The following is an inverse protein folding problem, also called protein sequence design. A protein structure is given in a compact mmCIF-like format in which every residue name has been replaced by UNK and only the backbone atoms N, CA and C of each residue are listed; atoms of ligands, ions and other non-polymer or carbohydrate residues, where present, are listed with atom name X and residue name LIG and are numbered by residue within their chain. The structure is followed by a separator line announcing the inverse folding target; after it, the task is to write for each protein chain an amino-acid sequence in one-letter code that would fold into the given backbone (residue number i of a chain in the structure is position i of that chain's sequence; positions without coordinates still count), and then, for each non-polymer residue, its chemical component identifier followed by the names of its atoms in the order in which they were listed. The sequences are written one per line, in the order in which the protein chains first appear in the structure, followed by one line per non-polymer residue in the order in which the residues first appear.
data_IF_106083899964
#
_entry.id   IF_106083899964
#
_cell.length_a   1.000
_cell.length_b   1.000
_cell.length_c   1.000
_cell.angle_alpha   90.00
_cell.angle_beta   90.00
_cell.angle_gamma   90.00
#
_symmetry.space_group_name_H-M   'P 1'
#
loop_
_entity.id
_entity.type
_entity.pdbx_description
1 polymer ?
#
# COMPACT_ATOMS: atom_id res chain seq x y z
N UNK A 1 -22.37 32.76 0.00
CA UNK A 1 -22.09 31.09 0.06
C UNK A 1 -22.22 29.92 -0.86
N UNK A 2 -21.79 30.64 -2.36
CA UNK A 2 -22.25 29.43 -3.27
C UNK A 2 -22.16 28.39 -2.75
N UNK A 3 -22.92 27.48 -3.07
CA UNK A 3 -23.06 26.01 -2.35
C UNK A 3 -22.20 25.25 -3.46
N UNK A 4 -20.61 24.49 -2.78
CA UNK A 4 -19.91 23.72 -3.34
C UNK A 4 -21.17 22.74 -3.79
N UNK A 5 -21.82 22.49 -4.99
CA UNK A 5 -22.02 21.91 -5.72
C UNK A 5 -21.29 20.40 -5.86
N UNK A 6 -22.10 19.52 -5.43
CA UNK A 6 -21.18 17.84 -5.17
C UNK A 6 -20.35 17.78 -6.11
N UNK A 7 -19.05 17.76 -5.96
CA UNK A 7 -18.05 17.97 -7.44
C UNK A 7 -16.91 16.99 -6.53
N UNK A 8 -16.14 15.68 -7.53
CA UNK A 8 -15.07 14.65 -7.26
C UNK A 8 -13.80 15.49 -6.68
N UNK A 9 -13.45 15.11 -6.13
CA UNK A 9 -11.62 15.70 -5.33
C UNK A 9 -11.06 15.80 -6.62
N UNK A 10 -10.70 14.98 -7.80
CA UNK A 10 -9.96 15.03 -8.78
C UNK A 10 -10.54 16.66 -9.43
N UNK A 11 -11.62 16.96 -9.49
CA UNK A 11 -12.57 18.30 -10.16
C UNK A 11 -12.01 19.44 -9.59
N UNK A 12 -11.91 18.80 -7.86
CA UNK A 12 -11.63 20.68 -7.11
C UNK A 12 -10.08 20.65 -7.49
N UNK A 13 -9.09 19.44 -7.40
CA UNK A 13 -7.62 19.35 -7.47
C UNK A 13 -7.82 20.37 -8.65
N UNK A 14 -8.53 20.14 -9.69
CA UNK A 14 -7.65 20.51 -11.31
C UNK A 14 -8.64 22.07 -11.42
N UNK A 15 -9.91 22.12 -10.78
CA UNK A 15 -10.17 23.81 -10.87
C UNK A 15 -10.06 25.20 -9.69
N UNK A 16 -9.71 24.20 -8.41
CA UNK A 16 -9.13 24.94 -7.19
C UNK A 16 -7.93 24.64 -6.63
N UNK A 17 -7.09 25.06 -7.38
CA UNK A 17 -5.67 24.70 -6.94
C UNK A 17 -5.12 25.43 -5.84
N UNK A 18 -5.42 26.34 -5.65
CA UNK A 18 -5.27 27.62 -4.26
C UNK A 18 -5.77 26.68 -3.10
N UNK A 19 -6.91 26.03 -3.37
CA UNK A 19 -7.23 25.05 -1.84
C UNK A 19 -5.87 24.17 -1.63
N UNK A 20 -5.16 23.45 -1.94
CA UNK A 20 -3.68 22.66 -1.91
C UNK A 20 -2.65 23.30 -1.99
N UNK A 21 -2.11 24.76 -1.85
CA UNK A 21 -1.05 25.55 -2.07
C UNK A 21 -0.30 25.13 -3.16
N UNK A 22 0.62 25.10 -3.50
CA UNK A 22 2.03 25.33 -4.44
C UNK A 22 2.30 24.01 -4.55
N UNK A 23 1.75 22.56 -4.84
CA UNK A 23 2.41 21.61 -4.73
C UNK A 23 2.33 21.23 -5.70
N UNK A 24 3.69 20.58 -6.53
CA UNK A 24 4.01 20.40 -7.77
C UNK A 24 3.80 18.52 -8.46
N UNK A 25 2.55 18.75 -8.27
CA UNK A 25 1.59 16.89 -9.27
C UNK A 25 0.80 17.65 -9.34
N UNK A 26 1.21 16.82 -11.18
CA UNK A 26 -0.45 17.38 -11.87
C UNK A 26 -1.95 16.63 -11.77
N UNK A 27 -1.60 15.19 -10.79
CA UNK A 27 -3.00 14.28 -10.16
C UNK A 27 -3.00 15.18 -8.33
N UNK A 28 -3.57 14.34 -8.00
CA UNK A 28 -3.68 14.69 -6.78
C UNK A 28 -3.30 13.45 -6.18
N UNK A 29 -2.28 13.70 -5.17
CA UNK A 29 -1.26 13.11 -4.74
C UNK A 29 -1.12 11.99 -4.34
N UNK A 30 -2.23 11.62 -3.31
CA UNK A 30 -2.57 10.69 -1.86
C UNK A 30 -3.96 10.36 -2.28
N UNK A 31 -4.01 8.84 -1.90
CA UNK A 31 -5.39 8.19 -1.48
C UNK A 31 -5.22 7.68 -0.48
N UNK A 32 -6.54 8.30 0.70
CA UNK A 32 -6.87 7.16 1.45
C UNK A 32 -7.83 6.50 1.51
N UNK A 33 -7.64 4.85 2.13
CA UNK A 33 -8.34 3.86 2.19
C UNK A 33 -8.93 3.35 3.65
N UNK A 34 -9.86 3.06 3.86
CA UNK A 34 -10.17 1.99 5.02
C UNK A 34 -10.62 0.68 4.58
N UNK A 35 -9.86 -0.39 5.07
CA UNK A 35 -9.70 -1.81 4.41
C UNK A 35 -9.64 -2.43 5.28
N UNK A 36 -10.97 -3.48 5.33
CA UNK A 36 -11.46 -4.36 6.15
C UNK A 36 -10.95 -5.83 5.63
N UNK A 37 -10.19 -6.05 6.26
CA UNK A 37 -9.30 -7.28 5.79
C UNK A 37 -9.55 -8.38 6.82
N UNK A 38 -10.87 -9.24 6.65
CA UNK A 38 -11.19 -10.38 7.16
C UNK A 38 -10.31 -11.82 6.45
N UNK A 39 -10.57 -11.19 5.11
CA UNK A 39 -9.52 -12.38 3.99
C UNK A 39 -7.90 -11.93 3.84
N UNK A 40 -7.02 -13.07 3.48
CA UNK A 40 -5.99 -13.00 3.00
C UNK A 40 -6.15 -12.17 1.69
N UNK A 41 -5.70 -11.04 1.17
CA UNK A 41 -5.62 -10.43 -0.14
C UNK A 41 -4.33 -10.82 -0.68
N UNK A 42 -4.66 -10.93 -1.97
CA UNK A 42 -3.16 -11.01 -2.55
C UNK A 42 -1.85 -10.25 -2.41
N UNK A 43 -0.82 -10.84 -2.91
CA UNK A 43 0.66 -10.55 -2.69
C UNK A 43 0.86 -9.86 -3.88
N UNK A 44 1.45 -8.56 -3.87
CA UNK A 44 1.80 -7.88 -4.58
C UNK A 44 3.12 -7.06 -5.03
N UNK A 45 3.54 -5.73 -5.77
CA UNK A 45 4.70 -4.89 -5.59
C UNK A 45 4.28 -3.78 -5.95
N UNK A 46 4.88 -2.65 -5.02
CA UNK A 46 4.56 -1.15 -5.45
C UNK A 46 5.54 -1.10 -6.00
N UNK A 47 5.44 -0.51 -7.62
CA UNK A 47 6.69 -0.19 -8.32
C UNK A 47 7.57 1.38 -7.73
N UNK A 48 8.46 1.96 -7.88
CA UNK A 48 9.09 2.81 -7.69
C UNK A 48 8.56 3.79 -8.87
N UNK A 49 8.53 5.24 -8.85
CA UNK A 49 8.54 6.26 -9.57
C UNK A 49 9.10 6.08 -10.94
N UNK A 50 10.12 5.55 -11.24
CA UNK A 50 11.19 4.99 -12.87
C UNK A 50 10.24 4.11 -12.80
N UNK A 51 10.03 2.91 -12.38
CA UNK A 51 9.06 1.81 -12.87
C UNK A 51 8.10 2.03 -13.52
N UNK A 52 7.26 2.97 -12.40
CA UNK A 52 5.74 3.32 -12.82
C UNK A 52 5.98 3.99 -13.90
N UNK A 53 6.44 5.21 -14.07
CA UNK A 53 6.62 6.12 -14.95
C UNK A 53 6.51 5.64 -16.83
N UNK A 54 7.89 4.31 -16.34
CA UNK A 54 7.67 4.03 -17.63
C UNK A 54 6.97 2.92 -18.32
N UNK A 55 6.62 2.08 -17.15
CA UNK A 55 5.93 1.01 -17.51
C UNK A 55 4.20 1.02 -17.29
N UNK A 56 3.81 1.81 -16.34
CA UNK A 56 2.45 2.14 -16.59
C UNK A 56 1.88 3.41 -16.76
N UNK A 57 2.20 3.91 -18.16
CA UNK A 57 1.69 5.09 -18.54
C UNK A 57 1.59 6.50 -17.73
N UNK A 58 3.29 6.98 -17.29
CA UNK A 58 3.85 8.02 -16.56
C UNK A 58 3.05 7.82 -15.38
N UNK A 59 2.40 7.00 -14.84
CA UNK A 59 1.83 6.86 -13.14
C UNK A 59 3.02 6.96 -12.37
N UNK A 60 2.77 8.04 -11.05
CA UNK A 60 3.50 7.95 -9.39
C UNK A 60 4.13 6.13 -9.32
N UNK A 61 4.99 6.21 -8.84
CA UNK A 61 5.45 5.17 -7.90
C UNK A 61 4.52 5.17 -6.43
N UNK A 62 4.45 3.82 -5.86
CA UNK A 62 3.20 3.82 -4.71
C UNK A 62 4.08 3.41 -3.61
N UNK A 63 4.60 4.18 -2.44
CA UNK A 63 4.47 4.15 -1.54
C UNK A 63 3.44 3.76 -0.71
N UNK A 64 3.72 3.11 0.73
CA UNK A 64 2.50 3.04 1.33
C UNK A 64 2.59 3.63 2.63
N UNK A 65 1.77 4.04 3.65
CA UNK A 65 1.50 3.69 4.97
C UNK A 65 0.39 2.93 5.48
N UNK A 66 0.37 2.20 6.60
CA UNK A 66 -0.91 1.60 7.48
C UNK A 66 -1.08 1.95 8.36
N UNK A 67 -2.00 2.32 9.08
CA UNK A 67 -2.00 2.62 10.25
C UNK A 67 -3.59 1.06 10.72
N UNK A 68 -2.81 0.44 11.53
CA UNK A 68 -3.45 -0.25 12.50
C UNK A 68 -4.90 0.56 13.48
N UNK A 69 -5.99 0.71 13.04
CA UNK A 69 -7.22 0.78 13.39
C UNK A 69 -7.73 -0.18 14.35
N UNK A 70 -8.49 -1.52 14.02
CA UNK A 70 -8.12 -2.50 15.15
C UNK A 70 -7.37 -3.63 14.83
N UNK A 71 -7.24 -4.19 15.79
CA UNK A 71 -6.87 -5.89 15.25
C UNK A 71 -7.40 -6.92 16.40
N UNK A 72 -7.47 -8.56 16.39
CA UNK A 72 -7.35 -9.60 17.40
C UNK A 72 -5.85 -9.35 17.45
N UNK A 73 -5.65 -10.64 18.71
CA UNK A 73 -4.49 -10.99 19.40
C UNK A 73 -3.75 -11.34 18.44
N UNK A 74 -3.93 -12.28 17.86
CA UNK A 74 -3.03 -12.95 16.57
C UNK A 74 -2.98 -12.28 15.51
N UNK A 75 -3.33 -11.17 15.35
CA UNK A 75 -3.42 -10.28 13.74
C UNK A 75 -1.92 -10.39 13.29
N UNK A 76 -2.19 -10.75 12.33
CA UNK A 76 -0.32 -10.49 11.58
C UNK A 76 -0.68 -9.58 10.21
N UNK A 77 0.59 -8.87 9.85
CA UNK A 77 0.91 -8.21 8.42
C UNK A 77 1.90 -8.92 8.06
N UNK A 78 2.27 -9.51 6.67
CA UNK A 78 3.20 -9.69 6.26
C UNK A 78 3.68 -8.19 5.21
N UNK A 79 5.40 -7.84 5.90
CA UNK A 79 5.90 -7.02 5.19
C UNK A 79 7.52 -7.82 4.98
N UNK A 80 7.81 -8.08 3.70
CA UNK A 80 8.88 -8.48 3.06
C UNK A 80 9.15 -10.14 3.13
N UNK A 81 10.26 -10.56 2.84
CA UNK A 81 10.98 -11.74 2.84
C UNK A 81 11.95 -11.92 3.56
N UNK A 82 12.50 -13.11 3.87
CA UNK A 82 14.04 -13.74 4.22
C UNK A 82 14.97 -14.24 3.04
N UNK A 83 13.79 -14.18 2.29
CA UNK A 83 15.25 -14.75 0.91
C UNK A 83 16.22 -13.10 1.14
N UNK A 84 17.25 -14.07 0.20
CA UNK A 84 18.59 -12.90 -0.08
C UNK A 84 18.85 -12.22 -1.56
N UNK A 85 17.87 -13.16 -2.33
CA UNK A 85 17.94 -12.65 -3.19
C UNK A 85 16.90 -12.48 -4.35
N UNK A 86 16.90 -12.44 -5.71
CA UNK A 86 15.62 -12.36 -6.58
C UNK A 86 15.36 -14.09 -6.90
N UNK A 87 16.23 -14.52 -7.40
CA UNK A 87 16.63 -15.68 -7.62
C UNK A 87 15.99 -16.66 -7.27
N UNK A 88 16.24 -16.44 -5.56
CA UNK A 88 15.87 -17.31 -4.66
C UNK A 88 14.05 -16.73 -4.07
N UNK A 89 13.61 -15.53 -4.53
CA UNK A 89 12.10 -15.54 -4.26
C UNK A 89 11.34 -16.32 -5.58
N UNK A 90 12.02 -15.80 -6.70
CA UNK A 90 11.43 -16.64 -8.29
C UNK A 90 11.46 -17.61 -8.07
N UNK A 91 12.42 -18.59 -7.51
CA UNK A 91 11.86 -20.18 -7.22
C UNK A 91 11.14 -20.46 -6.37
N UNK A 92 11.01 -19.86 -5.24
CA UNK A 92 9.71 -19.99 -4.44
C UNK A 92 8.80 -19.93 -4.93
N UNK A 93 7.88 -18.84 -5.67
CA UNK A 93 7.39 -18.30 -6.48
C UNK A 93 7.08 -19.52 -8.13
N UNK A 94 7.67 -19.64 -8.20
CA UNK A 94 7.95 -21.17 -9.44
C UNK A 94 7.29 -22.53 -8.97
N UNK A 95 7.39 -22.77 -7.64
CA UNK A 95 7.67 -23.68 -7.02
C UNK A 95 6.49 -24.06 -5.99
N UNK A 96 5.61 -22.90 -6.02
CA UNK A 96 4.25 -22.43 -4.83
C UNK A 96 4.68 -22.18 -3.61
N UNK A 97 5.96 -21.81 -3.32
CA UNK A 97 6.29 -22.23 -1.08
C UNK A 97 6.87 -20.69 -1.26
N UNK A 98 6.34 -19.97 -1.53
CA UNK A 98 6.76 -18.11 -1.44
C UNK A 98 6.15 -17.84 0.21
N UNK A 99 5.11 -18.47 0.88
CA UNK A 99 4.81 -18.20 2.02
C UNK A 99 5.74 -18.78 2.84
N UNK A 100 6.77 -19.76 2.42
CA UNK A 100 7.84 -20.14 3.92
C UNK A 100 8.99 -19.18 4.03
N UNK A 101 9.09 -18.07 2.68
CA UNK A 101 10.21 -16.76 2.90
C UNK A 101 9.12 -15.83 3.39
N UNK A 102 7.76 -15.71 3.77
CA UNK A 102 7.42 -14.02 4.33
C UNK A 102 7.93 -13.57 5.83
N UNK A 103 8.10 -12.44 6.04
CA UNK A 103 8.25 -11.99 7.06
C UNK A 103 6.99 -11.88 7.96
N UNK A 104 6.47 -12.45 8.73
CA UNK A 104 4.79 -12.23 9.42
C UNK A 104 5.26 -11.14 11.01
N UNK A 105 4.76 -10.42 10.98
CA UNK A 105 4.76 -9.49 11.88
C UNK A 105 3.60 -9.69 12.63
N UNK A 106 3.66 -9.41 13.74
CA UNK A 106 1.85 -9.18 14.77
C UNK A 106 1.94 -7.78 15.30
N UNK A 107 0.49 -7.54 15.10
CA UNK A 107 0.52 -6.25 15.07
C UNK A 107 -0.81 -5.69 16.25
N UNK A 108 -1.69 -4.47 16.54
CA UNK A 108 -1.87 -3.93 17.33
C UNK A 108 -2.73 -3.10 17.22
N UNK A 109 -3.63 -2.28 17.58
CA UNK A 109 -4.67 -1.41 17.65
C UNK A 109 -3.49 -0.31 18.06
N UNK A 110 -3.34 0.90 17.13
CA UNK A 110 -2.43 2.11 17.22
C UNK A 110 -1.05 2.40 16.55
N UNK A 111 -0.76 0.90 15.81
CA UNK A 111 0.71 0.54 15.39
C UNK A 111 0.48 1.27 13.45
N UNK A 112 1.76 1.67 13.55
CA UNK A 112 2.00 2.52 12.22
C UNK A 112 3.12 1.51 11.52
N UNK A 113 3.10 1.66 10.13
CA UNK A 113 4.13 1.04 8.96
C UNK A 113 3.90 1.91 8.02
N UNK A 114 5.09 2.25 7.47
CA UNK A 114 5.35 2.61 6.58
C UNK A 114 5.87 1.69 5.28
N UNK A 115 5.60 1.59 3.98
CA UNK A 115 5.93 0.59 2.88
C UNK A 115 6.74 1.48 1.84
N UNK A 116 8.06 1.74 1.76
CA UNK A 116 8.35 2.82 0.43
C UNK A 116 8.15 1.49 -0.51
N UNK A 117 7.40 2.52 -1.69
CA UNK A 117 8.19 1.97 -3.43
C UNK A 117 9.14 1.50 -3.10
N UNK A 118 9.51 0.50 -4.55
CA UNK A 118 10.52 0.14 -4.77
C UNK A 118 11.73 -0.88 -4.81
N UNK A 119 12.52 -1.49 -5.43
CA UNK A 119 13.27 -2.57 -5.64
C UNK A 119 14.08 -2.84 -4.92
N UNK A 120 14.49 -2.81 -3.87
CA UNK A 120 15.76 -2.95 -2.58
C UNK A 120 15.08 -3.41 -1.60
N UNK A 121 13.69 -3.37 -1.21
CA UNK A 121 13.11 -3.73 0.31
C UNK A 121 12.29 -4.35 -0.02
N UNK A 122 11.54 -5.91 0.33
CA UNK A 122 10.61 -6.95 0.40
C UNK A 122 9.53 -6.69 -0.89
N UNK A 123 10.13 -7.37 -1.42
CA UNK A 123 9.57 -8.36 -2.04
C UNK A 123 8.01 -8.95 -1.49
N UNK A 124 6.99 -8.53 -2.20
CA UNK A 124 5.30 -9.81 -2.43
C UNK A 124 5.03 -9.27 -0.99
N UNK A 125 3.61 -8.69 -1.42
CA UNK A 125 2.70 -7.82 -0.53
C UNK A 125 2.44 -9.45 0.47
N UNK A 126 1.59 -8.34 1.62
CA UNK A 126 0.31 -9.33 1.66
C UNK A 126 -0.25 -8.42 2.70
N UNK A 127 -1.37 -8.16 1.73
CA UNK A 127 -2.90 -8.26 2.62
C UNK A 127 -3.15 -8.72 4.10
N UNK A 128 -3.27 -7.75 4.86
CA UNK A 128 -3.39 -7.96 6.21
C UNK A 128 -4.66 -9.18 5.87
N UNK A 129 -3.93 -10.88 6.68
CA UNK A 129 -4.74 -11.60 6.78
C UNK A 129 -4.99 -10.92 8.37
N UNK A 130 -5.69 -9.97 9.30
CA UNK A 130 -6.24 -10.59 10.36
C UNK A 130 -6.84 -11.65 10.38
N UNK A 131 -6.41 -12.62 10.59
CA UNK A 131 -7.25 -13.23 11.81
C UNK A 131 -7.77 -13.18 12.61
N UNK A 132 -9.13 -12.58 12.17
CA UNK A 132 -10.09 -12.35 13.47
C UNK A 132 -10.91 -11.18 12.82
N UNK A 133 -10.35 -9.94 12.63
CA UNK A 133 -10.81 -8.58 12.31
C UNK A 133 -9.40 -7.50 12.29
N UNK A 134 -9.52 -7.20 11.41
CA UNK A 134 -8.71 -5.22 11.47
C UNK A 134 -9.54 -4.67 10.34
N UNK A 135 -9.31 -3.38 10.48
CA UNK A 135 -9.51 -1.98 9.89
C UNK A 135 -8.47 -1.49 9.70
N UNK A 136 -8.09 -0.79 8.70
CA UNK A 136 -6.57 -0.44 8.24
C UNK A 136 -6.83 0.59 7.81
N UNK A 137 -6.08 1.99 7.97
CA UNK A 137 -6.07 3.31 7.44
C UNK A 137 -5.13 3.16 6.58
N UNK A 138 -4.78 3.37 5.08
CA UNK A 138 -3.99 2.76 4.08
C UNK A 138 -3.72 4.39 3.20
N UNK A 139 -2.75 4.84 3.17
CA UNK A 139 -2.52 5.82 2.53
C UNK A 139 -1.64 5.44 0.87
N UNK A 140 -1.61 6.09 -0.21
CA UNK A 140 -0.61 5.97 -1.37
C UNK A 140 -0.42 7.28 -1.64
#
# INVERSE_FOLDING_TARGET
MDHIKVKTLDRIWSEHRELFGDFPSKDFPLLTKIVDARESLSIHVHPDNSYAYEHENGQYGKSECWYIIDAEEDAEIVIGTLAESREEVANHVQHGTIESILRYIKVKPGEFYFIPAGNSTYYFFRNISIRNDAIVRHYI
#
